data_IF_497307036421
#
_entry.id   IF_497307036421
#
_cell.length_a   1.000
_cell.length_b   1.000
_cell.length_c   1.000
_cell.angle_alpha   90.00
_cell.angle_beta   90.00
_cell.angle_gamma   90.00
#
_symmetry.space_group_name_H-M   'P 1'
#
loop_
_entity.id
_entity.type
_entity.pdbx_description
1 polymer ?
#
# COMPACT_ATOMS: atom_id res chain seq x y z
N UNK A 1 -2.57 5.13 -8.17
CA UNK A 1 -3.74 4.86 -7.91
C UNK A 1 -4.38 4.75 -6.87
N UNK A 2 -3.92 4.92 -5.66
CA UNK A 2 -4.71 5.03 -4.15
C UNK A 2 -4.86 6.78 -4.42
N UNK A 3 -4.32 7.68 -4.71
CA UNK A 3 -4.75 8.84 -4.80
C UNK A 3 -6.23 9.40 -5.71
N UNK A 4 -5.86 8.24 -6.92
CA UNK A 4 -7.35 8.21 -7.66
C UNK A 4 -8.31 7.81 -7.23
N UNK A 5 -8.09 6.24 -6.05
CA UNK A 5 -9.11 5.90 -5.71
C UNK A 5 -9.57 6.89 -4.25
N UNK A 6 -9.25 7.83 -3.67
CA UNK A 6 -9.81 8.75 -2.67
C UNK A 6 -9.21 8.60 -1.34
N UNK A 7 -7.66 7.28 -1.48
CA UNK A 7 -7.12 6.78 -0.39
C UNK A 7 -6.70 7.74 0.11
N UNK A 8 -6.27 8.14 1.15
CA UNK A 8 -5.85 9.12 2.30
C UNK A 8 -4.26 8.39 1.89
N UNK A 9 -3.75 8.46 1.04
CA UNK A 9 -2.13 8.04 0.90
C UNK A 9 -1.22 9.55 0.93
N UNK A 10 -0.49 9.38 2.27
CA UNK A 10 0.86 10.34 2.41
C UNK A 10 1.78 10.22 1.87
N UNK A 11 2.41 9.41 1.60
CA UNK A 11 3.98 8.99 1.46
C UNK A 11 4.11 7.64 0.64
N UNK A 12 5.29 7.28 0.33
CA UNK A 12 5.86 6.47 0.14
C UNK A 12 8.00 6.02 -0.32
N UNK A 13 8.32 5.59 0.22
CA UNK A 13 9.82 5.54 0.21
C UNK A 13 10.76 3.77 -0.29
N UNK A 14 11.01 3.58 -0.77
CA UNK A 14 12.47 2.49 -0.76
C UNK A 14 12.87 2.32 0.79
N UNK A 15 12.85 0.86 1.06
CA UNK A 15 13.16 0.37 2.51
C UNK A 15 14.80 -0.16 2.20
N UNK A 16 15.48 -0.57 3.63
CA UNK A 16 17.13 -1.11 3.95
C UNK A 16 17.62 -2.20 2.76
N UNK A 17 16.05 -2.87 2.76
CA UNK A 17 16.15 -4.71 1.62
C UNK A 17 16.13 -4.09 0.66
N UNK A 18 17.36 -4.67 -0.30
CA UNK A 18 16.70 -4.46 -1.87
C UNK A 18 15.61 -4.72 -2.26
N UNK A 19 14.38 -4.55 -2.84
CA UNK A 19 13.39 -4.65 -3.15
C UNK A 19 12.11 -4.99 -1.96
N UNK A 20 12.60 -4.00 -0.96
CA UNK A 20 11.72 -3.63 -0.10
C UNK A 20 10.81 -2.67 0.06
N UNK A 21 9.73 -1.72 0.23
CA UNK A 21 9.27 -0.83 -0.02
C UNK A 21 8.13 -0.30 0.94
N UNK A 22 8.35 1.17 1.50
CA UNK A 22 7.09 1.02 2.20
C UNK A 22 5.89 2.56 1.79
N UNK A 23 4.83 2.36 2.53
CA UNK A 23 4.03 3.71 2.07
C UNK A 23 2.86 3.87 3.05
N UNK A 24 2.54 5.04 3.57
CA UNK A 24 1.91 5.70 4.91
C UNK A 24 0.38 6.16 4.20
N UNK A 25 -0.18 5.71 5.13
CA UNK A 25 -1.91 6.00 4.66
C UNK A 25 -2.19 6.39 5.80
N UNK A 26 -2.72 7.85 6.02
CA UNK A 26 -3.18 9.14 7.19
C UNK A 26 -2.88 10.29 6.65
N UNK A 27 -3.62 11.10 7.59
CA UNK A 27 -4.35 11.01 9.08
C UNK A 27 -5.87 10.22 8.42
N UNK A 28 -6.44 9.03 8.70
CA UNK A 28 -7.99 8.78 8.63
C UNK A 28 -8.36 8.30 9.86
N UNK A 29 -9.80 9.04 10.01
CA UNK A 29 -10.60 9.03 11.31
C UNK A 29 -11.29 7.57 11.88
N UNK A 30 -10.73 6.87 12.62
CA UNK A 30 -11.54 5.78 13.12
C UNK A 30 -11.58 4.46 12.17
N UNK A 31 -12.66 3.68 11.91
CA UNK A 31 -12.88 2.54 11.36
C UNK A 31 -12.42 2.96 9.50
N UNK A 32 -12.16 4.45 8.84
CA UNK A 32 -11.34 4.40 7.67
C UNK A 32 -10.45 4.32 7.35
N UNK A 33 -9.39 4.36 8.49
CA UNK A 33 -8.41 4.31 8.58
C UNK A 33 -7.96 2.60 7.96
N UNK A 34 -9.06 1.54 8.80
CA UNK A 34 -8.74 0.28 8.33
C UNK A 34 -9.58 -0.08 6.81
N UNK A 35 -10.55 0.68 6.52
CA UNK A 35 -10.93 0.62 5.31
C UNK A 35 -9.88 1.15 3.87
N UNK A 36 -9.37 1.96 4.21
CA UNK A 36 -8.13 2.56 3.24
C UNK A 36 -6.50 1.65 3.39
N UNK A 37 -6.42 1.42 4.44
CA UNK A 37 -5.48 0.59 4.47
C UNK A 37 -5.75 -0.82 3.57
N UNK A 38 -6.58 -1.67 3.39
CA UNK A 38 -7.03 -2.94 3.39
C UNK A 38 -7.45 -2.55 1.53
N UNK A 39 -7.93 -1.59 1.07
CA UNK A 39 -8.49 -1.31 -0.11
C UNK A 39 -6.80 -0.73 -0.83
N UNK A 40 -5.96 -0.02 -0.35
CA UNK A 40 -4.42 0.00 -0.65
C UNK A 40 -3.58 -1.05 -0.63
N UNK A 41 -3.72 -1.92 -0.20
CA UNK A 41 -3.37 -3.26 0.12
C UNK A 41 -3.88 -3.99 -1.03
N UNK A 42 -5.01 -4.38 -1.56
CA UNK A 42 -6.04 -4.91 -2.02
C UNK A 42 -5.24 -3.75 -4.30
N UNK A 43 -5.17 -2.85 -3.90
CA UNK A 43 -4.74 -2.15 -5.10
C UNK A 43 -2.73 -2.24 -5.46
N UNK A 44 -2.07 -2.94 -4.18
CA UNK A 44 -0.58 -3.25 -4.83
C UNK A 44 -1.12 -4.51 -4.98
N UNK A 45 -1.54 -5.44 -4.77
CA UNK A 45 -1.29 -6.76 -5.05
C UNK A 45 -1.81 -6.71 -6.91
N UNK A 46 -2.76 -5.56 -7.00
CA UNK A 46 -3.45 -5.68 -8.43
C UNK A 46 -2.73 -5.51 -9.37
N UNK A 47 -1.81 -4.47 -8.86
CA UNK A 47 -0.97 -3.91 -9.66
C UNK A 47 0.58 -4.96 -9.77
N UNK A 48 1.18 -5.63 -8.75
CA UNK A 48 1.84 -6.32 -8.69
C UNK A 48 1.52 -7.33 -9.69
N UNK A 49 0.28 -7.79 -9.61
CA UNK A 49 -0.55 -8.73 -10.68
C UNK A 49 0.11 -8.67 -12.09
N UNK A 50 -0.31 -7.14 -12.35
CA UNK A 50 -0.06 -6.58 -13.57
C UNK A 50 1.16 -6.86 -14.23
N UNK A 51 2.26 -6.18 -13.27
CA UNK A 51 3.39 -6.40 -12.97
C UNK A 51 4.22 -7.89 -13.62
N UNK A 52 3.68 -8.94 -13.28
CA UNK A 52 4.43 -10.31 -13.08
C UNK A 52 5.03 -10.56 -11.64
N UNK A 53 4.96 -9.80 -10.61
CA UNK A 53 5.59 -9.52 -9.69
C UNK A 53 4.69 -10.07 -8.38
N UNK A 54 5.81 -11.14 -7.63
CA UNK A 54 4.37 -11.48 -6.77
C UNK A 54 5.21 -10.41 -5.04
N UNK A 55 3.82 -10.16 -4.40
CA UNK A 55 4.19 -9.02 -3.17
C UNK A 55 3.80 -10.24 -2.26
N UNK A 56 4.69 -9.59 -1.08
CA UNK A 56 4.73 -10.31 0.88
C UNK A 56 4.51 -9.46 1.10
N UNK A 57 3.64 -9.43 2.36
CA UNK A 57 3.46 -9.03 3.65
C UNK A 57 3.79 -9.38 4.98
N UNK A 58 4.10 -10.75 4.58
CA UNK A 58 5.34 -11.42 5.65
C UNK A 58 6.37 -10.95 5.96
N UNK A 59 6.41 -10.56 7.51
CA UNK A 59 7.55 -9.91 8.16
C UNK A 59 8.81 -10.79 7.91
N UNK A 60 8.95 -11.77 7.07
CA UNK A 60 10.43 -12.47 7.65
C UNK A 60 10.28 -13.09 6.47
#
# INVERSE_FOLDING_TARGET
ACLYAGINISGTNGEVMPGQWEYQVGPSVGIEAGDHIWASRYILERITEQAGVVLTLDPK
#
